data_IF_800910807097
#
_entry.id   IF_800910807097
#
_cell.length_a   1.000
_cell.length_b   1.000
_cell.length_c   1.000
_cell.angle_alpha   90.00
_cell.angle_beta   90.00
_cell.angle_gamma   90.00
#
_symmetry.space_group_name_H-M   'P 1'
#
loop_
_entity.id
_entity.type
_entity.pdbx_description
1 polymer ?
#
# COMPACT_ATOMS: atom_id res chain seq x y z
N UNK A 1 -75.98 10.21 -41.73
CA UNK A 1 -74.99 8.77 -39.84
C UNK A 1 -74.66 8.13 -40.40
N UNK A 2 -73.87 7.61 -40.94
CA UNK A 2 -72.91 6.34 -40.51
C UNK A 2 -71.06 6.40 -40.79
N UNK A 3 -70.28 6.78 -39.68
CA UNK A 3 -68.87 6.84 -39.69
C UNK A 3 -68.41 5.40 -40.05
N UNK A 4 -67.65 4.96 -41.10
CA UNK A 4 -66.65 3.78 -41.28
C UNK A 4 -65.41 4.38 -41.02
N UNK A 5 -64.78 3.96 -39.74
CA UNK A 5 -63.56 4.14 -39.30
C UNK A 5 -62.31 3.61 -40.17
N UNK A 6 -61.31 4.33 -40.97
CA UNK A 6 -60.24 3.96 -40.83
C UNK A 6 -59.37 2.71 -40.01
N UNK A 7 -58.68 1.86 -39.90
CA UNK A 7 -58.00 1.08 -38.98
C UNK A 7 -56.60 1.24 -39.14
N UNK A 8 -56.15 2.14 -38.32
CA UNK A 8 -54.79 2.81 -39.04
C UNK A 8 -53.69 1.36 -37.96
N UNK A 9 -52.92 0.53 -38.74
CA UNK A 9 -52.01 -1.10 -38.09
C UNK A 9 -51.10 0.09 -37.56
N UNK A 10 -50.85 0.27 -36.07
CA UNK A 10 -49.77 1.06 -35.57
C UNK A 10 -48.68 -0.36 -35.49
N UNK A 11 -47.82 -0.41 -35.83
CA UNK A 11 -46.15 -0.87 -35.72
C UNK A 11 -45.84 -0.60 -34.42
N UNK A 12 -45.75 -1.08 -33.49
CA UNK A 12 -44.93 -1.28 -32.51
C UNK A 12 -43.65 -1.71 -32.92
N UNK A 13 -42.78 -0.58 -32.80
CA UNK A 13 -41.46 -1.01 -32.95
C UNK A 13 -40.76 -0.92 -31.47
N UNK A 14 -40.81 -2.58 -31.25
CA UNK A 14 -40.12 -3.00 -29.75
C UNK A 14 -38.40 -2.60 -30.17
N UNK A 15 -38.18 -1.30 -29.31
CA UNK A 15 -37.15 -0.61 -28.64
C UNK A 15 -36.28 -1.89 -27.69
N UNK A 16 -35.73 -2.87 -28.46
CA UNK A 16 -34.78 -3.86 -27.43
C UNK A 16 -33.94 -2.71 -26.99
N UNK A 17 -33.64 -2.50 -26.30
CA UNK A 17 -32.62 -1.21 -25.22
C UNK A 17 -31.74 -3.10 -25.09
N UNK A 18 -30.61 -4.11 -25.96
CA UNK A 18 -29.85 -4.32 -25.53
C UNK A 18 -29.03 -3.76 -24.86
N UNK A 19 -28.67 -3.97 -23.49
CA UNK A 19 -27.30 -3.71 -22.49
C UNK A 19 -25.85 -5.00 -23.51
N UNK A 20 -25.51 -4.30 -24.35
CA UNK A 20 -24.81 -5.01 -24.94
C UNK A 20 -23.54 -5.40 -23.72
N UNK A 21 -23.53 -6.28 -23.32
CA UNK A 21 -22.33 -6.63 -22.58
C UNK A 21 -21.38 -6.58 -23.18
N UNK A 22 -20.26 -6.37 -22.66
CA UNK A 22 -19.04 -5.82 -23.01
C UNK A 22 -18.41 -7.60 -23.75
N UNK A 23 -17.69 -7.67 -24.88
CA UNK A 23 -17.59 -9.32 -25.21
C UNK A 23 -16.94 -9.81 -24.38
N UNK A 24 -16.78 -10.84 -24.11
CA UNK A 24 -15.59 -11.11 -23.06
C UNK A 24 -14.58 -12.36 -23.61
N UNK A 25 -13.40 -12.26 -23.75
CA UNK A 25 -12.61 -13.38 -24.50
C UNK A 25 -11.55 -13.57 -23.26
N UNK A 26 -11.24 -14.98 -23.90
CA UNK A 26 -10.03 -15.64 -22.80
C UNK A 26 -8.46 -15.69 -23.52
N UNK A 27 -7.44 -15.78 -22.39
CA UNK A 27 -6.30 -15.42 -22.97
C UNK A 27 -5.68 -16.47 -22.21
N UNK A 28 -5.41 -17.52 -22.05
CA UNK A 28 -4.58 -18.17 -20.96
C UNK A 28 -3.42 -18.29 -21.91
N UNK A 29 -2.75 -18.39 -20.42
CA UNK A 29 -0.55 -18.21 -20.89
C UNK A 29 -0.36 -19.56 -21.64
N UNK A 30 -1.02 -20.08 -21.32
CA UNK A 30 -0.49 -22.26 -21.76
C UNK A 30 -0.64 -22.21 -23.08
N UNK A 31 -1.59 -21.57 -23.23
CA UNK A 31 -2.19 -21.53 -25.14
C UNK A 31 -0.95 -21.26 -26.20
N UNK A 32 -0.28 -20.18 -24.91
CA UNK A 32 0.93 -19.11 -26.05
C UNK A 32 2.38 -19.54 -25.65
N UNK A 33 2.11 -21.28 -24.67
CA UNK A 33 3.90 -22.09 -24.73
C UNK A 33 3.86 -21.80 -23.39
N UNK A 34 3.46 -21.02 -22.11
CA UNK A 34 3.58 -21.24 -20.98
C UNK A 34 3.51 -22.60 -20.55
N UNK A 35 4.50 -23.21 -19.60
CA UNK A 35 4.81 -24.46 -18.81
C UNK A 35 4.76 -24.25 -17.29
N UNK A 36 3.78 -24.96 -17.02
CA UNK A 36 3.35 -24.43 -15.19
C UNK A 36 4.35 -26.23 -15.01
N UNK A 37 6.05 -25.78 -15.06
CA UNK A 37 6.44 -26.49 -14.40
C UNK A 37 7.74 -25.84 -12.84
N UNK A 38 7.70 -24.72 -13.23
CA UNK A 38 8.21 -24.10 -11.93
C UNK A 38 9.65 -24.02 -12.27
N UNK A 39 10.37 -24.10 -13.13
CA UNK A 39 11.32 -23.72 -13.33
C UNK A 39 11.72 -23.41 -15.46
N UNK A 40 10.75 -23.43 -16.27
CA UNK A 40 10.94 -22.87 -17.42
C UNK A 40 10.57 -21.32 -17.13
N UNK A 41 11.34 -20.49 -17.67
CA UNK A 41 11.07 -19.25 -18.10
C UNK A 41 9.98 -18.62 -19.09
N UNK A 42 8.96 -18.22 -18.32
CA UNK A 42 7.70 -18.12 -18.99
C UNK A 42 7.36 -16.85 -19.44
N UNK A 43 8.02 -15.31 -19.14
CA UNK A 43 8.44 -14.18 -19.55
C UNK A 43 7.59 -13.65 -20.85
N UNK A 44 8.18 -14.87 -21.63
CA UNK A 44 7.97 -14.52 -23.46
C UNK A 44 6.47 -15.26 -23.63
N UNK A 45 5.73 -15.76 -22.87
CA UNK A 45 4.64 -16.54 -23.11
C UNK A 45 3.53 -15.68 -22.59
N UNK A 46 4.25 -15.43 -21.22
CA UNK A 46 3.31 -14.41 -20.39
C UNK A 46 2.93 -12.68 -21.16
N UNK A 47 3.88 -11.96 -21.90
CA UNK A 47 4.16 -10.83 -22.71
C UNK A 47 3.53 -11.24 -24.22
N UNK A 48 3.36 -12.38 -24.65
CA UNK A 48 2.25 -12.17 -26.03
C UNK A 48 0.84 -12.76 -25.80
N UNK A 49 0.73 -13.44 -24.54
CA UNK A 49 -1.08 -13.04 -24.36
C UNK A 49 -1.27 -11.83 -24.01
N UNK A 50 -0.48 -10.78 -22.93
CA UNK A 50 -0.81 -9.81 -22.75
C UNK A 50 -0.98 -9.33 -23.83
N UNK A 51 -0.06 -9.05 -24.65
CA UNK A 51 -0.13 -8.09 -26.21
C UNK A 51 -1.29 -8.39 -26.71
N UNK A 52 -1.79 -9.75 -27.09
CA UNK A 52 -3.08 -10.00 -28.19
C UNK A 52 -4.15 -9.51 -26.73
N UNK A 53 -4.43 -9.92 -25.54
CA UNK A 53 -5.38 -9.57 -24.33
C UNK A 53 -5.62 -8.28 -24.57
N UNK A 54 -4.41 -7.32 -24.74
CA UNK A 54 -4.34 -5.90 -24.58
C UNK A 54 -5.23 -5.31 -25.80
N UNK A 55 -5.12 -5.54 -26.90
CA UNK A 55 -5.40 -5.69 -28.02
C UNK A 55 -7.58 -5.63 -28.30
N UNK A 56 -7.70 -6.66 -27.49
CA UNK A 56 -9.22 -6.43 -27.51
C UNK A 56 -9.82 -5.61 -27.03
N UNK A 57 -11.29 -5.00 -27.74
CA UNK A 57 -11.69 -4.18 -27.74
C UNK A 57 -13.01 -4.03 -26.14
N UNK A 58 -13.54 -5.38 -25.96
CA UNK A 58 -14.41 -5.89 -24.86
C UNK A 58 -13.39 -6.21 -23.81
N UNK A 59 -13.97 -7.18 -22.83
CA UNK A 59 -13.13 -7.56 -21.57
C UNK A 59 -12.19 -8.79 -21.74
N UNK A 60 -11.01 -8.22 -21.62
CA UNK A 60 -9.71 -9.32 -21.99
C UNK A 60 -9.48 -10.01 -20.34
N UNK A 61 -9.58 -11.17 -20.37
CA UNK A 61 -9.30 -12.18 -19.19
C UNK A 61 -7.83 -12.89 -19.73
N UNK A 62 -6.76 -11.80 -19.24
CA UNK A 62 -5.93 -12.96 -19.10
C UNK A 62 -5.34 -14.02 -18.03
N UNK A 63 -5.34 -15.28 -18.46
CA UNK A 63 -5.42 -16.31 -17.16
C UNK A 63 -4.19 -16.68 -17.32
N UNK A 64 -3.95 -16.64 -15.90
CA UNK A 64 -2.66 -17.76 -15.45
C UNK A 64 -3.45 -18.95 -14.90
N UNK A 65 -3.47 -20.40 -15.67
CA UNK A 65 -3.99 -21.58 -14.82
C UNK A 65 -3.39 -21.95 -13.88
N UNK A 66 -4.22 -22.85 -13.05
CA UNK A 66 -3.59 -23.76 -11.77
C UNK A 66 -2.33 -24.20 -12.19
N UNK A 67 -1.20 -24.30 -11.61
CA UNK A 67 0.05 -24.47 -11.85
C UNK A 67 1.25 -24.32 -11.19
N UNK A 68 2.50 -24.33 -11.42
CA UNK A 68 3.48 -23.28 -10.98
C UNK A 68 4.67 -22.94 -12.61
N UNK A 69 4.72 -21.20 -12.23
CA UNK A 69 5.08 -20.54 -13.15
C UNK A 69 6.46 -19.77 -12.79
N UNK A 70 7.43 -20.21 -13.22
CA UNK A 70 8.55 -19.05 -12.83
C UNK A 70 8.55 -18.44 -14.17
N UNK A 71 8.97 -16.81 -13.97
CA UNK A 71 8.79 -16.08 -14.37
C UNK A 71 9.87 -14.82 -14.38
N UNK A 72 10.70 -14.87 -15.51
CA UNK A 72 11.43 -13.23 -15.32
C UNK A 72 10.66 -11.86 -15.21
N UNK A 73 11.52 -10.95 -15.04
CA UNK A 73 11.10 -9.55 -15.17
C UNK A 73 9.97 -9.66 -16.09
N UNK A 74 8.86 -9.06 -16.23
CA UNK A 74 7.75 -9.00 -17.15
C UNK A 74 7.38 -7.59 -16.70
N UNK A 75 6.96 -6.98 -17.77
CA UNK A 75 6.41 -5.52 -18.06
C UNK A 75 5.52 -5.72 -18.83
N UNK A 76 4.01 -5.65 -18.42
CA UNK A 76 2.63 -5.45 -19.20
C UNK A 76 2.40 -4.03 -19.10
N UNK A 77 2.37 -3.52 -20.77
CA UNK A 77 2.25 -2.18 -21.24
C UNK A 77 1.15 -1.91 -21.72
N UNK A 78 0.14 -1.07 -21.32
CA UNK A 78 -0.76 0.01 -22.31
C UNK A 78 -0.73 0.74 -23.28
N UNK A 79 -1.47 1.70 -23.30
CA UNK A 79 -2.73 1.55 -23.20
C UNK A 79 -3.66 -0.28 -23.57
N UNK A 80 -4.47 -0.59 -23.03
CA UNK A 80 -5.55 -1.33 -23.53
C UNK A 80 -6.47 -0.94 -24.42
N UNK A 81 -7.17 -1.73 -25.24
CA UNK A 81 -8.45 -1.40 -26.38
C UNK A 81 -9.74 -1.13 -25.38
N UNK A 82 -9.76 -2.09 -24.42
CA UNK A 82 -10.61 -2.27 -23.45
C UNK A 82 -10.40 -3.18 -21.90
N UNK A 83 -11.45 -3.45 -21.05
CA UNK A 83 -11.13 -3.81 -19.56
C UNK A 83 -10.18 -4.89 -19.70
N UNK A 84 -9.64 -5.23 -18.74
CA UNK A 84 -8.14 -6.30 -18.86
C UNK A 84 -8.62 -6.79 -17.46
N UNK A 85 -9.01 -8.06 -16.94
CA UNK A 85 -8.64 -9.20 -15.90
C UNK A 85 -7.80 -9.71 -16.08
N UNK A 86 -6.77 -9.26 -14.88
CA UNK A 86 -5.67 -10.19 -15.11
C UNK A 86 -5.87 -11.36 -13.74
N UNK A 87 -6.28 -12.20 -14.58
CA UNK A 87 -6.44 -13.75 -13.65
C UNK A 87 -5.40 -14.70 -12.80
N UNK A 88 -5.07 -15.01 -11.55
CA UNK A 88 -3.86 -15.60 -10.93
C UNK A 88 -4.53 -16.52 -10.70
N UNK A 89 -4.59 -18.06 -10.94
CA UNK A 89 -4.97 -19.08 -10.37
C UNK A 89 -3.72 -20.19 -10.10
N UNK A 90 -2.34 -19.76 -10.65
CA UNK A 90 -1.65 -20.56 -9.97
C UNK A 90 -0.60 -20.03 -9.44
N UNK A 91 0.68 -20.56 -9.11
CA UNK A 91 1.79 -19.75 -8.33
C UNK A 91 2.98 -19.45 -9.30
N UNK A 92 2.86 -17.94 -9.25
CA UNK A 92 3.99 -17.25 -10.31
C UNK A 92 5.56 -17.24 -9.02
N UNK A 93 6.55 -17.73 -9.84
CA UNK A 93 7.57 -17.66 -9.20
C UNK A 93 8.69 -16.73 -9.66
N UNK A 94 9.63 -15.95 -9.04
CA UNK A 94 10.42 -14.59 -9.04
C UNK A 94 11.67 -15.91 -9.23
N UNK A 95 12.48 -15.68 -10.38
CA UNK A 95 13.29 -16.28 -10.34
C UNK A 95 14.91 -16.33 -8.87
N UNK A 96 15.85 -16.89 -8.73
CA UNK A 96 16.84 -16.80 -7.45
C UNK A 96 17.75 -16.85 -7.92
N UNK A 97 17.74 -16.29 -9.26
CA UNK A 97 19.76 -16.08 -9.39
C UNK A 97 19.73 -14.87 -9.04
N UNK A 98 20.87 -14.22 -8.34
CA UNK A 98 21.52 -13.35 -8.35
C UNK A 98 21.23 -12.50 -9.55
N UNK A 99 22.00 -12.65 -10.69
CA UNK A 99 22.39 -12.07 -12.43
C UNK A 99 20.92 -11.27 -12.48
N UNK A 100 19.80 -11.97 -11.97
CA UNK A 100 18.14 -11.54 -11.98
C UNK A 100 17.99 -10.32 -11.25
N UNK A 101 18.34 -10.07 -10.18
CA UNK A 101 18.12 -9.31 -9.12
C UNK A 101 18.32 -7.39 -9.40
N UNK A 102 18.45 -7.27 -10.93
CA UNK A 102 19.79 -5.92 -11.07
C UNK A 102 18.25 -5.12 -11.97
N UNK A 103 16.70 -5.87 -11.88
CA UNK A 103 15.79 -4.67 -11.68
C UNK A 103 14.71 -4.64 -10.72
N UNK A 104 14.50 -3.22 -10.80
CA UNK A 104 13.74 -2.99 -9.71
C UNK A 104 12.30 -3.25 -9.12
N UNK A 105 11.86 -3.94 -10.17
CA UNK A 105 10.56 -4.66 -10.52
C UNK A 105 10.75 -5.85 -10.98
N UNK A 106 10.06 -7.11 -10.32
CA UNK A 106 9.51 -8.23 -11.16
C UNK A 106 8.49 -8.27 -12.05
N UNK A 107 7.23 -7.80 -11.68
CA UNK A 107 5.92 -7.88 -12.51
C UNK A 107 5.55 -6.05 -12.74
N UNK A 108 5.40 -5.68 -13.63
CA UNK A 108 4.91 -3.90 -13.83
C UNK A 108 3.83 -4.15 -14.46
N UNK A 109 2.61 -3.78 -14.25
CA UNK A 109 1.47 -3.56 -15.10
C UNK A 109 1.71 -1.76 -15.15
N UNK A 110 1.52 -1.00 -16.39
CA UNK A 110 1.32 -0.06 -16.53
C UNK A 110 0.48 1.01 -17.58
N UNK A 111 -0.01 1.80 -17.54
CA UNK A 111 -0.92 3.10 -18.26
C UNK A 111 -2.62 1.74 -18.60
N UNK A 112 -3.05 1.23 -17.80
CA UNK A 112 -4.03 0.28 -17.84
C UNK A 112 -5.16 1.33 -17.50
N UNK A 113 -6.26 1.70 -18.16
CA UNK A 113 -7.51 1.70 -17.60
C UNK A 113 -8.67 0.67 -17.06
N UNK A 114 -9.48 0.64 -16.30
CA UNK A 114 -10.16 -0.82 -15.94
C UNK A 114 -9.80 -2.01 -15.76
N UNK A 115 -8.58 -2.20 -14.65
CA UNK A 115 -7.68 -3.50 -14.46
C UNK A 115 -8.45 -4.30 -13.55
N UNK A 116 -8.56 -5.27 -13.29
CA UNK A 116 -9.25 -5.77 -12.17
C UNK A 116 -8.10 -7.12 -12.16
N UNK A 117 -6.89 -7.41 -10.87
CA UNK A 117 -6.17 -8.53 -10.67
C UNK A 117 -6.88 -9.49 -9.21
N UNK A 118 -6.95 -10.69 -9.83
CA UNK A 118 -7.95 -11.61 -9.00
C UNK A 118 -7.89 -13.06 -9.14
N UNK A 119 -8.40 -13.72 -8.63
CA UNK A 119 -8.08 -15.12 -9.10
C UNK A 119 -7.72 -16.23 -8.27
N UNK A 120 -7.05 -16.17 -6.48
CA UNK A 120 -6.79 -16.61 -5.40
C UNK A 120 -5.05 -17.16 -5.66
N UNK A 121 -4.62 -16.63 -6.53
CA UNK A 121 -3.05 -17.75 -6.66
C UNK A 121 -2.47 -16.42 -6.05
N UNK A 122 -0.96 -16.69 -6.06
CA UNK A 122 0.28 -16.83 -5.32
C UNK A 122 1.36 -15.70 -6.15
N UNK A 123 1.82 -14.80 -5.86
CA UNK A 123 2.82 -14.51 -6.12
C UNK A 123 3.89 -14.75 -5.59
N UNK A 124 5.23 -15.73 -5.48
CA UNK A 124 6.26 -16.15 -4.68
C UNK A 124 7.57 -15.19 -5.09
N UNK A 125 7.90 -14.59 -4.48
CA UNK A 125 9.26 -13.45 -4.90
C UNK A 125 10.26 -14.19 -4.48
N UNK A 126 10.21 -15.00 -3.61
CA UNK A 126 11.39 -16.45 -3.56
C UNK A 126 12.58 -15.25 -2.62
N UNK A 127 12.36 -14.34 -1.75
CA UNK A 127 13.01 -13.61 -1.30
C UNK A 127 14.26 -13.78 -0.61
N UNK A 128 14.11 -15.04 -0.07
CA UNK A 128 14.98 -15.45 0.67
C UNK A 128 16.65 -15.65 -0.17
N UNK A 129 16.65 -15.78 -1.32
CA UNK A 129 17.59 -15.88 -2.45
C UNK A 129 18.06 -14.33 -2.61
N UNK A 130 17.16 -13.23 -2.11
CA UNK A 130 17.78 -12.03 -2.55
C UNK A 130 18.43 -11.17 -1.47
N UNK A 131 17.80 -11.48 -0.27
CA UNK A 131 17.86 -10.49 1.11
C UNK A 131 19.26 -10.07 1.33
N UNK A 132 20.22 -11.38 1.85
CA UNK A 132 21.35 -11.32 1.47
C UNK A 132 22.13 -10.20 0.55
N UNK A 133 22.12 -9.87 -0.20
CA UNK A 133 22.14 -8.25 -1.11
C UNK A 133 21.49 -7.56 -0.93
N UNK A 134 20.72 -7.35 -0.07
CA UNK A 134 20.40 -6.08 0.22
C UNK A 134 21.28 -4.90 1.11
N UNK A 135 22.03 -5.52 1.52
CA UNK A 135 23.65 -4.27 1.60
C UNK A 135 24.21 -3.91 0.81
N UNK A 136 23.79 -2.67 0.14
CA UNK A 136 24.82 -2.42 -0.70
C UNK A 136 26.46 -2.43 -0.90
N UNK A 137 27.04 -2.48 0.44
CA UNK A 137 28.54 -2.81 0.72
C UNK A 137 28.75 -3.97 0.13
N UNK A 138 27.67 -5.01 0.09
CA UNK A 138 27.65 -6.20 -0.58
C UNK A 138 27.17 -6.48 -2.10
N UNK A 139 26.98 -5.42 -2.53
CA UNK A 139 26.27 -5.15 -4.06
C UNK A 139 26.18 -4.05 -4.74
N UNK A 140 27.65 -3.33 -4.91
CA UNK A 140 27.91 -2.02 -5.26
C UNK A 140 27.33 -2.16 -7.07
N UNK A 141 26.96 -2.99 -7.59
CA UNK A 141 26.16 -3.28 -8.87
C UNK A 141 24.82 -3.00 -9.08
N UNK A 142 24.02 -3.32 -7.87
CA UNK A 142 22.92 -3.60 -7.93
C UNK A 142 21.94 -3.01 -6.60
N UNK A 143 21.80 -1.94 -6.37
CA UNK A 143 21.42 -1.41 -4.85
C UNK A 143 20.27 -1.64 -4.58
N UNK A 144 19.37 -1.88 -5.43
CA UNK A 144 17.82 -2.29 -5.12
C UNK A 144 17.24 -3.81 -5.30
N UNK A 145 16.38 -3.98 -4.61
CA UNK A 145 15.72 -5.46 -5.25
C UNK A 145 14.81 -5.22 -5.73
N UNK A 146 14.45 -6.71 -6.49
CA UNK A 146 12.87 -6.38 -7.15
C UNK A 146 11.64 -6.29 -6.51
N UNK A 147 10.79 -5.06 -6.52
CA UNK A 147 9.28 -5.42 -6.18
C UNK A 147 8.75 -6.62 -6.68
N UNK A 148 7.60 -6.56 -6.27
CA UNK A 148 7.29 -7.92 -6.60
C UNK A 148 5.80 -7.83 -7.98
N UNK A 149 5.09 -6.73 -7.14
CA UNK A 149 4.31 -6.50 -7.93
C UNK A 149 4.15 -4.65 -8.21
N UNK A 150 4.33 -3.75 -9.19
CA UNK A 150 4.55 -2.41 -9.38
C UNK A 150 3.36 -1.96 -10.44
N UNK A 151 2.57 -0.87 -9.98
CA UNK A 151 0.83 -0.30 -10.88
C UNK A 151 1.77 0.72 -11.13
N UNK A 152 2.05 1.22 -11.99
CA UNK A 152 2.65 2.42 -12.90
C UNK A 152 1.08 2.83 -13.85
N UNK A 153 1.07 4.23 -13.30
CA UNK A 153 -0.17 5.33 -13.84
C UNK A 153 -1.44 4.37 -14.48
N UNK A 154 -2.15 3.29 -13.60
CA UNK A 154 -3.21 3.13 -13.38
C UNK A 154 -4.30 3.67 -13.15
N UNK A 155 -5.49 3.67 -14.09
CA UNK A 155 -6.75 4.28 -13.24
C UNK A 155 -8.00 3.25 -13.70
N UNK A 156 -8.67 3.52 -12.18
CA UNK A 156 -10.05 2.97 -12.45
C UNK A 156 -9.51 1.04 -12.20
N UNK A 157 -9.19 0.91 -10.63
CA UNK A 157 -8.56 -0.85 -10.62
C UNK A 157 -8.60 -1.38 -9.48
N UNK A 158 -9.19 -3.10 -9.31
CA UNK A 158 -9.18 -3.63 -8.25
C UNK A 158 -8.28 -4.69 -8.20
N UNK A 159 -7.90 -4.58 -6.71
CA UNK A 159 -7.13 -5.59 -6.34
C UNK A 159 -7.71 -6.62 -5.57
N UNK A 160 -7.75 -7.58 -5.36
CA UNK A 160 -8.41 -8.69 -4.63
C UNK A 160 -8.48 -10.28 -4.65
N UNK A 161 -8.47 -10.96 -4.01
CA UNK A 161 -8.24 -12.20 -3.21
C UNK A 161 -6.78 -13.14 -3.99
N UNK A 162 -5.82 -12.60 -3.92
CA UNK A 162 -4.87 -12.79 -4.16
C UNK A 162 -4.04 -12.80 -3.02
N UNK A 163 -2.52 -13.52 -3.33
CA UNK A 163 -1.58 -13.58 -2.48
C UNK A 163 -0.21 -12.89 -2.76
N UNK A 164 0.33 -12.95 -1.85
CA UNK A 164 2.09 -12.16 -2.34
C UNK A 164 3.01 -12.59 -1.39
N UNK A 165 3.97 -13.46 -1.56
CA UNK A 165 4.98 -14.31 -0.45
C UNK A 165 6.32 -13.79 -0.62
N UNK A 166 7.04 -13.84 0.46
CA UNK A 166 8.51 -13.37 0.34
C UNK A 166 8.90 -12.66 -0.98
N UNK A 167 8.42 -11.66 -0.93
CA UNK A 167 8.87 -10.67 -1.37
C UNK A 167 10.58 -10.20 -1.84
N UNK A 168 11.14 -9.73 -2.78
CA UNK A 168 12.62 -10.04 -2.47
C UNK A 168 12.70 -7.95 -1.88
N UNK A 169 11.75 -6.97 -2.01
CA UNK A 169 11.87 -5.44 -1.86
C UNK A 169 10.22 -5.46 -1.44
N UNK A 170 9.79 -4.54 -1.94
CA UNK A 170 8.08 -4.05 -1.73
C UNK A 170 7.23 -5.81 -2.24
N UNK A 171 6.27 -5.62 -1.88
CA UNK A 171 5.38 -6.64 -2.38
C UNK A 171 4.59 -5.84 -3.31
N UNK A 172 3.78 -4.87 -2.93
CA UNK A 172 2.82 -3.85 -3.95
C UNK A 172 3.53 -2.44 -4.00
N UNK A 173 4.14 -1.86 -5.35
CA UNK A 173 4.45 -0.25 -5.37
C UNK A 173 2.96 0.30 -6.48
N UNK A 174 2.84 1.57 -5.80
CA UNK A 174 1.93 2.65 -6.80
C UNK A 174 2.57 3.42 -6.74
N UNK A 175 2.47 3.91 -8.00
CA UNK A 175 2.95 5.69 -8.44
C UNK A 175 1.78 5.48 -9.88
N UNK A 176 1.75 6.96 -9.31
CA UNK A 176 0.07 8.15 -10.30
C UNK A 176 -0.42 7.38 -10.67
N UNK A 177 -1.06 6.56 -9.72
CA UNK A 177 -2.35 5.70 -9.41
C UNK A 177 -3.73 6.73 -9.27
N UNK A 178 -4.78 6.30 -10.04
CA UNK A 178 -5.65 7.19 -9.71
C UNK A 178 -7.01 5.83 -9.66
N UNK A 179 -7.73 6.17 -8.57
CA UNK A 179 -9.31 5.16 -8.38
C UNK A 179 -8.92 3.63 -7.91
N UNK A 180 -7.85 3.49 -7.31
CA UNK A 180 -7.52 1.98 -7.29
C UNK A 180 -8.28 0.82 -5.68
N UNK A 181 -8.83 0.31 -6.00
CA UNK A 181 -9.16 -0.50 -4.89
C UNK A 181 -8.46 -1.60 -4.13
N UNK A 182 -7.34 -2.25 -3.04
CA UNK A 182 -7.22 -3.50 -2.77
C UNK A 182 -8.18 -3.83 -1.66
N UNK A 183 -8.57 -5.35 -1.60
CA UNK A 183 -9.28 -6.28 -1.00
C UNK A 183 -9.29 -7.55 -0.48
N UNK A 184 -8.90 -8.11 0.19
CA UNK A 184 -9.05 -9.62 0.72
C UNK A 184 -7.24 -10.05 0.63
N UNK A 185 -6.77 -8.90 0.34
CA UNK A 185 -4.86 -9.32 -0.29
C UNK A 185 -4.00 -9.86 0.70
N UNK A 186 -3.53 -10.55 0.97
CA UNK A 186 -2.60 -11.35 1.84
C UNK A 186 -0.79 -11.34 1.48
N UNK A 187 -0.39 -10.65 2.41
CA UNK A 187 0.69 -10.15 2.20
C UNK A 187 1.77 -10.94 3.59
N UNK A 188 2.73 -11.50 2.85
CA UNK A 188 3.38 -12.27 3.90
C UNK A 188 5.20 -12.28 3.40
N UNK A 189 5.83 -11.66 4.44
CA UNK A 189 7.47 -12.14 4.21
C UNK A 189 7.62 -12.31 5.98
N UNK A 190 8.75 -12.83 6.68
CA UNK A 190 9.48 -12.72 7.88
C UNK A 190 9.61 -11.42 8.34
N UNK A 191 9.59 -11.20 9.92
CA UNK A 191 9.63 -10.04 10.38
C UNK A 191 10.98 -9.48 10.57
N UNK A 192 12.09 -9.69 9.59
CA UNK A 192 13.10 -9.64 9.69
C UNK A 192 13.61 -9.61 8.49
N UNK A 193 13.05 -9.60 7.46
CA UNK A 193 13.27 -9.46 5.87
C UNK A 193 13.00 -7.72 5.71
N UNK A 194 14.51 -7.20 4.90
CA UNK A 194 14.95 -6.16 4.70
C UNK A 194 13.70 -5.52 3.60
N UNK A 195 13.09 -4.58 3.75
CA UNK A 195 12.22 -3.70 3.16
C UNK A 195 11.69 -4.73 2.61
N UNK A 196 10.56 -5.50 3.10
CA UNK A 196 9.54 -6.24 2.26
C UNK A 196 8.55 -5.11 2.80
N UNK A 197 8.22 -3.63 2.42
CA UNK A 197 7.10 -2.93 2.85
C UNK A 197 6.14 -3.87 2.00
N UNK A 198 4.34 -3.58 2.75
CA UNK A 198 3.27 -4.63 2.13
C UNK A 198 2.84 -3.92 0.66
N UNK A 199 2.51 -2.67 0.97
CA UNK A 199 1.69 -1.72 -0.07
C UNK A 199 2.26 -0.36 0.02
N UNK A 200 3.44 -0.41 -0.99
CA UNK A 200 4.25 1.69 -1.08
C UNK A 200 3.03 2.21 -1.89
N UNK A 201 3.08 3.87 -1.36
CA UNK A 201 2.17 4.04 -2.69
C UNK A 201 2.96 5.63 -2.43
N UNK A 202 3.19 6.19 -3.68
CA UNK A 202 3.15 7.59 -4.38
C UNK A 202 2.90 8.10 -5.24
N UNK A 203 2.99 9.67 -5.18
CA UNK A 203 1.89 10.59 -6.36
C UNK A 203 0.60 9.63 -6.76
N UNK A 204 -0.23 9.04 -5.85
CA UNK A 204 -1.43 8.41 -5.84
C UNK A 204 -2.85 9.12 -5.27
N UNK A 205 -3.73 9.17 -6.17
CA UNK A 205 -4.77 9.88 -5.44
C UNK A 205 -5.88 8.61 -5.50
N UNK A 206 -6.87 9.12 -4.48
CA UNK A 206 -8.03 8.15 -4.14
C UNK A 206 -7.85 6.49 -4.24
N UNK A 207 -7.40 6.35 -3.04
CA UNK A 207 -6.77 4.77 -3.03
C UNK A 207 -7.78 4.32 -1.86
N UNK A 208 -8.05 3.05 -2.09
CA UNK A 208 -8.52 2.17 -1.00
C UNK A 208 -7.80 0.98 -0.76
N UNK A 209 -7.60 0.80 0.97
CA UNK A 209 -7.07 -0.80 1.09
C UNK A 209 -8.20 -1.49 1.60
N UNK A 210 -8.55 -2.19 1.88
CA UNK A 210 -9.56 -3.11 2.83
C UNK A 210 -9.55 -4.42 3.33
N UNK A 211 -9.96 -4.70 4.30
CA UNK A 211 -10.38 -6.07 4.54
C UNK A 211 -8.99 -7.11 4.30
N UNK A 212 -7.31 -6.99 4.86
CA UNK A 212 -6.63 -7.32 4.18
C UNK A 212 -5.37 -7.76 5.15
N UNK A 213 -4.41 -8.92 5.37
CA UNK A 213 -3.36 -9.48 6.18
C UNK A 213 -2.08 -8.90 5.69
N UNK A 214 -1.48 -8.25 6.12
CA UNK A 214 0.10 -8.03 6.10
C UNK A 214 1.03 -7.95 6.84
N UNK A 215 1.91 -9.04 6.59
CA UNK A 215 2.87 -9.08 7.73
C UNK A 215 4.22 -9.38 7.17
N UNK A 216 4.86 -8.53 7.14
CA UNK A 216 6.50 -8.27 6.61
C UNK A 216 7.17 -7.97 7.59
N UNK A 217 8.52 -7.62 6.43
CA UNK A 217 9.63 -7.36 7.95
C UNK A 217 9.84 -5.62 7.73
N UNK A 218 8.95 -4.74 6.79
CA UNK A 218 8.78 -3.61 7.08
C UNK A 218 7.74 -2.91 6.97
N UNK A 219 7.43 -1.72 6.64
CA UNK A 219 6.01 -0.87 6.64
C UNK A 219 4.73 -1.79 6.26
N UNK A 220 3.64 -2.01 6.77
CA UNK A 220 2.67 -2.61 6.28
C UNK A 220 2.44 -2.18 5.15
N UNK A 221 1.74 -0.63 5.35
CA UNK A 221 1.15 0.04 4.08
C UNK A 221 1.80 1.56 4.02
N UNK A 222 3.10 2.29 3.17
CA UNK A 222 3.44 3.51 3.28
C UNK A 222 2.97 4.35 2.70
N UNK A 223 2.32 5.42 2.81
CA UNK A 223 2.29 6.63 1.79
C UNK A 223 3.14 7.53 1.84
N UNK A 224 4.01 8.02 1.31
CA UNK A 224 4.89 9.11 0.57
C UNK A 224 4.17 10.28 -0.53
N UNK A 225 5.47 11.05 -0.79
CA UNK A 225 5.38 12.32 -1.51
C UNK A 225 3.92 11.78 -2.51
N UNK A 226 2.84 13.19 -2.56
CA UNK A 226 1.72 12.76 -3.74
C UNK A 226 0.79 11.92 -3.11
N UNK A 227 0.94 11.05 -2.39
CA UNK A 227 -0.39 10.66 -1.68
C UNK A 227 -1.67 11.15 -1.24
N UNK A 228 -2.72 11.08 -2.01
CA UNK A 228 -3.80 11.85 -1.54
C UNK A 228 -5.23 11.26 -1.72
N UNK A 229 -6.11 11.47 -0.43
CA UNK A 229 -7.20 11.15 -0.21
C UNK A 229 -7.29 9.53 -0.15
N UNK A 230 -6.44 8.59 0.86
CA UNK A 230 -6.13 7.33 1.10
C UNK A 230 -7.14 7.11 1.99
N UNK A 231 -7.63 5.70 1.87
CA UNK A 231 -9.00 5.28 2.76
C UNK A 231 -7.98 4.06 2.76
N UNK A 232 -7.77 3.61 4.32
CA UNK A 232 -7.49 2.27 4.60
C UNK A 232 -8.14 1.84 5.67
N UNK A 233 -8.82 0.34 5.87
CA UNK A 233 -9.81 0.25 7.05
C UNK A 233 -9.76 -1.36 7.10
N UNK A 234 -10.28 -2.53 8.02
CA UNK A 234 -10.19 -3.80 8.42
C UNK A 234 -8.81 -4.22 7.75
N UNK A 235 -7.37 -3.79 8.33
CA UNK A 235 -6.60 -4.07 8.15
C UNK A 235 -5.72 -5.11 9.70
N UNK A 236 -5.33 -6.37 8.98
CA UNK A 236 -4.39 -7.11 10.25
C UNK A 236 -2.99 -6.72 9.91
N UNK A 237 -2.32 -5.97 10.48
CA UNK A 237 -0.70 -5.65 10.09
C UNK A 237 -0.34 -6.61 11.50
N UNK A 238 0.63 -7.42 10.72
CA UNK A 238 2.07 -8.02 11.61
C UNK A 238 2.71 -8.88 11.47
N UNK A 239 3.90 -9.13 11.63
CA UNK A 239 4.75 -8.41 12.01
C UNK A 239 5.18 -6.94 10.93
N UNK A 240 6.56 -6.31 11.40
CA UNK A 240 6.61 -5.26 10.19
C UNK A 240 6.93 -4.10 11.35
N UNK A 241 6.75 -2.85 10.09
CA UNK A 241 6.79 -1.23 11.05
C UNK A 241 5.76 -0.46 10.92
N UNK A 242 4.28 -1.31 10.71
CA UNK A 242 3.26 -0.74 10.88
C UNK A 242 2.42 0.11 9.82
N UNK A 243 1.72 1.22 9.45
CA UNK A 243 1.10 1.94 8.98
C UNK A 243 1.65 3.51 8.86
N UNK A 244 2.41 3.74 7.86
CA UNK A 244 3.64 4.74 7.79
C UNK A 244 3.39 6.11 6.81
N UNK A 245 3.03 7.09 7.02
CA UNK A 245 3.34 8.17 6.44
C UNK A 245 4.86 8.83 6.03
N UNK A 246 5.10 8.74 5.41
CA UNK A 246 6.94 9.17 4.79
C UNK A 246 7.33 8.14 4.82
N UNK A 247 9.25 8.25 4.79
CA UNK A 247 9.97 9.35 4.96
C UNK A 247 9.51 10.76 4.05
N UNK A 248 9.12 11.75 4.78
CA UNK A 248 8.73 12.89 4.18
C UNK A 248 9.83 13.92 3.85
N UNK A 249 9.97 15.05 3.31
CA UNK A 249 11.05 16.38 3.27
C UNK A 249 12.81 15.63 2.23
N UNK A 250 12.63 14.93 1.87
CA UNK A 250 13.50 14.43 1.11
C UNK A 250 14.23 15.05 -0.49
N UNK A 251 12.84 15.52 -1.05
CA UNK A 251 13.05 16.61 -1.63
C UNK A 251 11.79 17.60 -1.59
N UNK A 252 12.26 19.24 -2.49
CA UNK A 252 10.82 20.11 -2.08
C UNK A 252 9.98 19.56 -2.47
N UNK A 253 8.94 19.99 -1.77
CA UNK A 253 7.21 20.33 -1.58
C UNK A 253 7.10 19.06 -1.50
N UNK A 254 7.25 17.84 -0.74
CA UNK A 254 6.80 16.40 -0.48
C UNK A 254 5.64 17.05 0.40
N UNK A 255 4.50 16.60 -0.65
CA UNK A 255 2.88 16.52 0.26
C UNK A 255 2.25 15.46 0.51
N UNK A 256 1.72 15.09 1.47
CA UNK A 256 0.63 13.79 1.68
C UNK A 256 -0.36 14.70 2.32
N UNK A 257 -1.42 14.33 2.09
CA UNK A 257 -3.09 14.96 2.72
C UNK A 257 -4.01 14.22 2.52
N UNK A 258 -5.20 14.03 3.59
CA UNK A 258 -6.68 13.42 3.24
C UNK A 258 -6.12 12.09 3.24
N UNK A 259 -5.80 11.47 4.50
CA UNK A 259 -5.41 10.53 4.95
C UNK A 259 -6.17 9.69 6.27
N UNK A 260 -7.07 8.54 5.96
CA UNK A 260 -8.17 7.99 6.95
C UNK A 260 -7.66 6.56 6.93
N UNK A 261 -7.28 6.18 8.13
CA UNK A 261 -6.99 5.07 8.33
C UNK A 261 -7.57 4.36 9.81
N UNK A 262 -8.59 3.37 9.81
CA UNK A 262 -9.99 3.11 10.29
C UNK A 262 -10.00 1.38 10.67
N UNK A 263 -9.99 1.15 11.98
CA UNK A 263 -10.61 -0.62 11.92
C UNK A 263 -9.44 -1.55 12.05
N UNK A 264 -8.23 -1.13 12.50
CA UNK A 264 -7.11 -1.57 12.13
C UNK A 264 -6.18 -2.46 13.40
N UNK A 265 -5.73 -3.54 12.90
CA UNK A 265 -5.27 -4.35 14.19
C UNK A 265 -3.71 -4.32 13.65
N UNK A 266 -3.17 -3.66 14.65
CA UNK A 266 -1.91 -4.17 14.86
C UNK A 266 -0.81 -4.99 15.77
N UNK A 267 0.08 -6.22 15.06
CA UNK A 267 0.66 -7.31 16.02
C UNK A 267 1.79 -6.96 15.99
N UNK A 268 2.45 -7.27 17.22
CA UNK A 268 3.64 -7.28 16.85
C UNK A 268 4.36 -6.71 16.31
N UNK A 269 4.52 -5.05 15.49
CA UNK A 269 4.51 -4.29 14.88
C UNK A 269 6.04 -3.40 16.09
N UNK A 270 6.60 -2.74 14.99
CA UNK A 270 7.89 -2.11 15.45
C UNK A 270 6.94 -0.32 15.28
N UNK A 271 6.13 -0.21 15.00
CA UNK A 271 5.49 1.17 14.93
C UNK A 271 3.50 0.81 14.52
N UNK A 272 3.13 1.75 15.50
CA UNK A 272 1.30 1.41 15.55
C UNK A 272 1.37 2.60 13.67
N UNK A 273 0.71 3.73 14.44
CA UNK A 273 0.30 4.65 13.33
C UNK A 273 1.39 5.67 13.44
N UNK A 274 2.17 5.75 12.09
CA UNK A 274 3.63 6.86 12.07
C UNK A 274 3.58 7.74 11.29
N UNK A 275 4.13 8.88 11.21
CA UNK A 275 4.43 9.62 10.64
C UNK A 275 5.66 10.11 10.73
N UNK A 276 7.13 9.88 9.85
CA UNK A 276 8.27 10.25 9.47
C UNK A 276 9.03 11.05 8.46
N UNK A 277 9.54 12.58 8.91
CA UNK A 277 10.12 13.67 8.41
C UNK A 277 11.88 13.48 8.60
N UNK A 278 12.21 13.41 7.17
CA UNK A 278 13.73 13.51 7.28
C UNK A 278 14.14 14.83 8.19
N UNK A 279 15.59 14.59 8.89
CA UNK A 279 16.29 16.00 10.01
C UNK A 279 17.63 15.92 9.26
N UNK A 280 18.15 16.80 8.44
CA UNK A 280 17.46 18.18 7.89
C UNK A 280 16.30 17.17 6.61
N UNK A 281 15.21 18.64 6.08
CA UNK A 281 14.39 18.18 5.52
C UNK A 281 14.51 19.73 4.31
N UNK A 282 14.00 19.31 2.94
CA UNK A 282 13.68 20.18 2.31
C UNK A 282 12.15 21.11 2.79
N UNK A 283 11.32 21.36 2.13
CA UNK A 283 9.96 21.93 2.66
C UNK A 283 9.18 21.00 2.13
N UNK A 284 7.91 20.71 2.77
CA UNK A 284 6.54 19.74 2.25
C UNK A 284 6.02 19.72 3.44
N UNK A 285 4.46 19.38 3.55
CA UNK A 285 3.64 18.89 4.30
C UNK A 285 3.14 17.41 4.16
N UNK A 286 2.71 17.45 5.76
CA UNK A 286 1.63 15.79 6.08
C UNK A 286 0.13 16.49 6.96
N UNK A 287 -1.00 16.88 6.22
CA UNK A 287 -2.08 17.43 6.42
C UNK A 287 -3.39 16.32 6.21
N UNK A 288 -3.86 16.56 7.09
CA UNK A 288 -5.25 16.08 7.76
C UNK A 288 -5.35 14.34 7.27
N UNK A 289 -4.89 14.09 8.72
CA UNK A 289 -4.74 12.65 8.85
C UNK A 289 -5.38 12.14 9.89
N UNK A 290 -5.92 10.60 9.61
CA UNK A 290 -6.73 10.49 10.82
C UNK A 290 -6.54 8.93 10.98
N UNK A 291 -6.26 8.80 12.67
CA UNK A 291 -5.82 7.41 12.84
C UNK A 291 -6.59 7.06 13.50
N UNK A 292 -8.07 5.94 13.34
CA UNK A 292 -9.32 5.58 13.88
C UNK A 292 -9.24 4.61 14.46
N UNK A 293 -10.28 3.95 16.02
CA UNK A 293 -10.73 2.58 16.12
C UNK A 293 -9.10 1.44 15.95
N UNK A 294 -8.27 1.95 16.17
CA UNK A 294 -7.07 1.28 16.09
C UNK A 294 -6.31 0.17 17.25
N UNK A 295 -6.55 -1.10 17.64
CA UNK A 295 -5.91 -2.27 18.26
C UNK A 295 -4.49 -2.50 18.12
N UNK A 296 -3.67 -2.42 19.30
CA UNK A 296 -2.59 -2.44 19.26
C UNK A 296 -2.28 -3.65 19.65
N UNK A 297 -1.37 -5.12 19.54
CA UNK A 297 -1.06 -5.89 20.06
C UNK A 297 0.50 -5.69 20.38
N UNK A 298 0.88 -5.50 22.13
CA UNK A 298 2.20 -6.03 21.48
C UNK A 298 3.24 -5.05 21.06
N UNK A 299 2.90 -4.11 20.19
CA UNK A 299 3.43 -2.92 19.05
C UNK A 299 4.68 -2.05 19.55
N UNK A 300 5.77 -2.13 19.57
CA UNK A 300 6.29 -0.79 19.79
C UNK A 300 6.85 0.44 20.26
N UNK A 301 6.52 1.40 19.50
CA UNK A 301 5.96 2.48 19.56
C UNK A 301 4.39 2.60 18.81
N UNK A 302 3.28 2.59 19.09
CA UNK A 302 1.77 2.75 19.11
C UNK A 302 1.43 4.16 18.59
N UNK A 303 1.54 5.17 18.71
CA UNK A 303 1.92 6.26 18.79
C UNK A 303 2.79 6.82 17.95
N UNK A 304 3.61 7.28 16.90
CA UNK A 304 4.97 7.99 16.94
C UNK A 304 4.59 9.44 15.41
N UNK A 305 4.84 10.43 16.13
CA UNK A 305 5.30 11.47 15.02
C UNK A 305 6.96 11.38 15.10
N UNK A 306 7.91 11.64 13.99
CA UNK A 306 9.06 11.33 14.23
C UNK A 306 9.59 12.74 13.18
N UNK A 307 9.85 13.77 13.64
CA UNK A 307 10.55 14.85 12.48
C UNK A 307 12.05 14.95 12.37
N UNK A 308 12.54 13.80 13.48
CA UNK A 308 13.99 13.65 13.40
C UNK A 308 14.79 12.39 13.27
N UNK A 309 14.10 12.02 11.72
CA UNK A 309 14.37 10.84 11.42
C UNK A 309 15.44 11.01 10.70
N UNK A 310 16.73 9.89 10.87
CA UNK A 310 17.90 9.32 10.27
C UNK A 310 17.91 7.99 10.40
N UNK A 311 17.63 7.22 9.26
CA UNK A 311 18.14 5.78 9.23
C UNK A 311 19.50 5.73 9.42
N UNK A 312 20.14 6.66 8.95
CA UNK A 312 22.01 6.55 8.47
C UNK A 312 22.80 7.58 8.17
N UNK A 313 23.10 7.17 9.95
CA UNK A 313 24.30 8.10 10.26
C UNK A 313 25.30 8.55 9.60
N UNK A 314 25.94 9.46 9.55
CA UNK A 314 25.76 10.49 10.32
C UNK A 314 24.68 10.96 10.77
N UNK A 315 24.34 11.73 11.45
CA UNK A 315 22.92 12.14 11.62
C UNK A 315 22.70 13.80 11.58
N UNK A 316 22.55 14.47 11.62
CA UNK A 316 22.66 16.48 11.23
C UNK A 316 21.80 16.69 12.61
N UNK A 317 21.74 17.52 13.30
CA UNK A 317 21.31 18.41 14.33
C UNK A 317 20.19 19.15 13.73
N UNK A 318 20.34 19.42 12.35
CA UNK A 318 19.11 20.42 11.82
C UNK A 318 17.87 20.01 11.84
N UNK A 319 16.98 20.83 12.10
CA UNK A 319 15.63 20.79 12.43
C UNK A 319 15.15 19.97 11.07
N UNK A 320 13.67 19.19 11.03
CA UNK A 320 12.80 19.22 9.71
C UNK A 320 11.99 20.43 9.37
N UNK A 321 11.68 20.41 8.09
CA UNK A 321 11.08 21.99 7.84
C UNK A 321 9.56 21.37 7.22
N UNK A 322 9.38 19.98 7.31
CA UNK A 322 8.09 19.70 6.86
C UNK A 322 7.31 20.16 7.80
N UNK A 323 6.08 20.74 7.45
CA UNK A 323 4.68 21.12 8.28
C UNK A 323 4.21 19.73 8.32
N UNK A 324 3.62 19.21 9.99
CA UNK A 324 2.86 18.62 10.06
C UNK A 324 1.75 19.09 10.99
N UNK A 325 0.18 18.81 9.91
CA UNK A 325 -0.59 19.77 10.57
C UNK A 325 -1.75 19.10 10.51
N UNK A 326 -2.83 19.10 11.55
CA UNK A 326 -4.06 18.89 11.87
C UNK A 326 -4.38 16.90 11.57
N UNK A 327 -3.38 16.03 12.91
CA UNK A 327 -3.74 14.91 12.57
C UNK A 327 -4.44 14.66 13.62
N UNK A 328 -5.66 13.15 13.62
CA UNK A 328 -6.26 13.05 14.62
C UNK A 328 -5.63 11.46 15.54
N UNK A 329 -5.49 10.73 15.75
CA UNK A 329 -5.43 9.94 17.17
C UNK A 329 -6.61 9.52 17.70
N UNK A 330 -7.61 8.68 17.78
CA UNK A 330 -8.83 8.68 17.82
C UNK A 330 -8.95 6.91 18.31
N UNK A 331 -9.24 7.07 19.55
CA UNK A 331 -9.83 5.57 19.93
C UNK A 331 -8.42 4.18 19.20
N UNK A 332 -7.59 4.86 20.16
CA UNK A 332 -6.88 3.70 19.91
C UNK A 332 -5.96 2.85 21.52
N UNK A 333 -6.10 1.48 21.06
CA UNK A 333 -5.97 0.68 22.56
C UNK A 333 -5.32 -0.54 22.19
N UNK A 334 -5.01 -1.08 23.31
CA UNK A 334 -4.02 -1.91 23.39
C UNK A 334 -2.87 -1.91 23.88
N UNK A 335 -2.07 -2.67 23.62
CA UNK A 335 -0.37 -3.00 24.50
C UNK A 335 0.38 -2.36 23.51
N UNK A 336 1.74 -1.92 24.68
CA UNK A 336 2.77 -1.62 23.96
C UNK A 336 3.71 -2.56 24.53
N UNK A 337 5.21 -2.94 23.40
CA UNK A 337 6.31 -3.49 24.11
C UNK A 337 7.27 -2.92 24.32
N UNK A 338 7.01 -1.46 24.37
CA UNK A 338 8.17 -0.34 24.95
C UNK A 338 7.32 0.63 26.17
N UNK A 339 7.59 1.42 26.85
CA UNK A 339 7.12 2.32 27.74
C UNK A 339 6.81 3.28 27.33
N UNK A 340 7.54 3.92 25.96
CA UNK A 340 6.80 4.76 25.73
C UNK A 340 5.79 4.51 24.39
N UNK A 341 4.64 5.13 24.78
CA UNK A 341 3.31 3.95 24.02
C UNK A 341 3.21 5.56 22.93
N UNK A 342 3.00 6.53 23.38
CA UNK A 342 3.06 7.78 22.94
C UNK A 342 4.08 8.96 22.83
N UNK A 343 4.80 9.09 21.38
CA UNK A 343 5.83 9.74 20.78
C UNK A 343 5.57 10.96 20.13
N UNK A 344 5.48 12.28 20.44
CA UNK A 344 5.43 13.06 19.42
C UNK A 344 6.30 13.95 19.28
N UNK A 345 7.41 13.31 18.44
CA UNK A 345 8.26 14.54 18.66
C UNK A 345 8.40 15.56 17.37
N UNK A 346 8.54 16.69 17.66
CA UNK A 346 8.04 17.65 16.51
C UNK A 346 9.17 18.45 15.97
N UNK A 347 9.14 19.04 15.61
CA UNK A 347 10.81 19.91 14.80
C UNK A 347 10.32 21.04 15.66
N UNK A 348 11.28 21.71 16.17
CA UNK A 348 11.26 23.44 17.10
C UNK A 348 11.42 24.55 15.71
N UNK A 349 11.66 24.37 14.93
CA UNK A 349 11.22 25.35 13.64
C UNK A 349 10.01 25.27 13.04
N UNK A 350 9.40 23.90 13.23
CA UNK A 350 8.24 23.41 12.39
C UNK A 350 7.06 22.33 13.35
N UNK A 351 6.74 23.32 14.45
CA UNK A 351 5.94 22.60 15.57
C UNK A 351 4.98 22.08 14.85
N UNK A 352 4.31 21.12 15.36
CA UNK A 352 3.54 19.86 14.71
C UNK A 352 1.57 21.39 15.33
N UNK A 353 1.07 20.74 14.39
CA UNK A 353 0.17 22.01 14.91
C UNK A 353 -1.32 20.90 14.57
N UNK A 354 -2.22 21.30 15.92
CA UNK A 354 -3.63 20.66 15.35
C UNK A 354 -3.46 19.09 15.82
N UNK A 355 -2.50 18.29 16.54
CA UNK A 355 -2.75 16.73 17.03
C UNK A 355 -3.83 17.00 17.95
N UNK A 356 -4.76 16.30 17.43
CA UNK A 356 -5.77 15.70 18.66
C UNK A 356 -5.43 14.26 18.88
N UNK A 357 -5.48 14.24 20.26
CA UNK A 357 -5.19 12.37 20.84
C UNK A 357 -6.70 12.58 21.96
N UNK A 358 -8.02 11.74 21.59
CA UNK A 358 -8.78 10.94 21.48
C UNK A 358 -9.25 9.91 22.38
N UNK A 359 -9.43 9.71 23.02
CA UNK A 359 -9.66 8.05 23.49
C UNK A 359 -8.42 7.46 23.36
N UNK A 360 -7.49 8.04 23.83
CA UNK A 360 -6.00 6.82 23.71
C UNK A 360 -5.87 6.22 24.96
N UNK A 361 -5.90 4.36 24.71
CA UNK A 361 -6.01 3.73 26.46
C UNK A 361 -4.66 2.41 25.87
N UNK A 362 -3.62 2.99 25.48
CA UNK A 362 -2.60 2.15 26.26
C UNK A 362 -2.14 1.57 26.91
N UNK A 363 -1.82 0.45 27.10
CA UNK A 363 -0.87 -0.38 28.41
C UNK A 363 0.53 -0.93 28.06
N UNK A 364 1.42 -0.53 28.82
CA UNK A 364 2.59 -1.15 28.58
C UNK A 364 2.73 -2.54 29.29
N UNK A 365 3.11 -3.63 28.31
CA UNK A 365 3.11 -5.30 29.32
C UNK A 365 4.27 -5.63 30.08
N UNK A 366 5.01 -4.52 30.14
CA UNK A 366 6.67 -5.10 30.58
C UNK A 366 6.73 -4.48 32.29
N UNK A 367 7.58 -4.96 32.85
CA UNK A 367 8.22 -4.93 33.99
C UNK A 367 8.31 -3.19 34.50
N UNK A 368 8.62 -2.59 33.43
CA UNK A 368 8.70 -0.94 33.35
C UNK A 368 7.86 -0.09 33.79
N UNK A 369 6.82 -0.42 34.92
CA UNK A 369 6.18 0.81 35.11
C UNK A 369 5.01 1.15 34.09
N UNK A 370 4.25 2.12 34.07
CA UNK A 370 3.26 2.00 33.01
C UNK A 370 3.84 2.29 31.80
N UNK A 371 2.85 2.82 30.65
CA UNK A 371 3.40 3.86 29.63
C UNK A 371 3.03 4.88 30.03
N UNK A 372 4.35 5.68 29.20
CA UNK A 372 4.19 6.66 29.21
C UNK A 372 3.77 7.75 27.97
N UNK A 373 3.44 8.93 27.79
CA UNK A 373 3.75 9.71 26.62
C UNK A 373 5.04 10.81 26.56
N UNK A 374 5.29 11.14 25.85
CA UNK A 374 6.70 11.94 25.41
C UNK A 374 6.28 12.96 23.76
N UNK A 375 6.51 14.44 24.39
CA UNK A 375 6.31 14.85 23.50
C UNK A 375 6.86 16.15 23.30
N UNK A 376 7.43 17.24 22.17
CA UNK A 376 8.34 18.06 22.00
C UNK A 376 7.67 18.98 20.31
N UNK A 377 7.14 20.23 20.85
CA UNK A 377 7.24 20.88 20.04
C UNK A 377 5.51 20.49 19.69
N UNK A 378 4.61 19.37 20.16
CA UNK A 378 3.63 19.34 19.43
C UNK A 378 2.57 19.54 19.76
N UNK A 379 1.75 20.85 19.18
CA UNK A 379 0.57 21.75 19.40
C UNK A 379 -0.33 20.91 19.36
N UNK A 380 -1.84 20.78 20.13
CA UNK A 380 -2.97 20.15 19.75
C UNK A 380 -3.73 20.54 21.09
N UNK A 381 -4.73 19.19 21.48
CA UNK A 381 -5.67 19.06 22.16
C UNK A 381 -5.69 17.18 22.74
N UNK A 382 -5.96 17.17 23.76
CA UNK A 382 -5.83 15.60 24.24
C UNK A 382 -7.61 15.55 25.48
N UNK A 383 -8.07 14.27 24.85
CA UNK A 383 -9.29 14.30 25.29
C UNK A 383 -9.86 13.23 25.45
N UNK A 384 -11.27 12.72 26.31
CA UNK A 384 -11.84 11.22 26.92
C UNK A 384 -10.28 10.47 27.48
N UNK A 385 -10.33 9.10 27.53
CA UNK A 385 -9.38 8.49 27.97
C UNK A 385 -8.18 8.83 27.51
N UNK A 386 -7.45 9.26 28.81
CA UNK A 386 -5.63 9.31 28.24
C UNK A 386 -4.52 8.44 29.11
N UNK A 387 -4.64 7.26 28.44
CA UNK A 387 -4.05 6.29 28.80
C UNK A 387 -2.83 5.67 28.16
N UNK A 388 -1.79 6.26 28.14
CA UNK A 388 -0.63 6.89 29.09
C UNK A 388 -1.25 8.32 29.21
N UNK A 389 -1.20 9.25 30.29
CA UNK A 389 -1.52 10.74 30.28
C UNK A 389 -0.72 11.38 29.26
N UNK A 390 -1.68 12.55 28.53
CA UNK A 390 -1.16 13.38 27.70
C UNK A 390 -0.16 13.89 27.75
N UNK A 391 0.96 14.29 26.74
CA UNK A 391 1.93 14.89 27.01
C UNK A 391 1.68 16.24 26.40
N UNK A 392 0.32 16.58 25.76
CA UNK A 392 0.41 17.41 24.85
C UNK A 392 -0.12 18.52 26.16
N UNK A 393 0.44 20.02 26.09
CA UNK A 393 -0.36 20.49 27.40
C UNK A 393 -1.67 21.61 26.86
N UNK A 394 -2.80 21.41 27.34
CA UNK A 394 -3.45 21.92 26.97
C UNK A 394 -3.49 23.36 26.85
N UNK A 395 -3.02 24.15 25.79
CA UNK A 395 -2.96 25.65 25.50
C UNK A 395 -4.54 26.03 25.80
N UNK A 396 -5.29 26.01 27.31
CA UNK A 396 -6.51 26.84 27.37
C UNK A 396 -6.04 28.00 26.62
N UNK A 397 -6.77 28.47 25.64
CA UNK A 397 -6.32 29.89 24.62
C UNK A 397 -6.51 30.83 25.92
N UNK A 398 -5.81 31.69 25.81
CA UNK A 398 -5.85 32.95 27.45
C UNK A 398 -5.89 34.21 26.70
#
# INVERSE_FOLDING_TARGET
>A
MAFISSFGIAFVLYLILGCSSAEENLFNVQSYGAIADGKTDNSKAFLSTWKDACQWNGTAKFLIPSGEYMVYAANFIGPCSGSMTFQIQGVVKAPTDPSLFCNTTWISIQYVNGLEIEGGGTLDGQGASAWPYFDTSKNSNCPTLPITLKLDFIENATVHDINSINSKSFHFDLFRCNNVTFSHVNLTAPGDSPNTDGIHMGVSTNIQVSDSNIGTGDDCISMINGSQSINISGITCGPGHGISIGSLGKTQNEVVTDIHVKNCTLIATQNGARIKTWAPSESGSATNINFEDIFMDNVRNPIIIDQHYCPSPPCSSEASSVQIKDVTFNNIRGTSSSVAAVTLNCSASFPCQGINLTEINLVYNGAGGPAISSCDNANGTATGTELPPSCINSTLDS
#
